data_IF_411431937279
#
_entry.id   IF_411431937279
#
_cell.length_a   1.000
_cell.length_b   1.000
_cell.length_c   1.000
_cell.angle_alpha   90.00
_cell.angle_beta   90.00
_cell.angle_gamma   90.00
#
_symmetry.space_group_name_H-M   'P 1'
#
loop_
_entity.id
_entity.type
_entity.pdbx_description
1 polymer ?
#
# COMPACT_ATOMS: atom_id res chain seq x y z
N UNK A 1 -81.10 -41.34 -8.10
CA UNK A 1 -82.11 -39.75 -7.88
C UNK A 1 -80.92 -39.34 -8.07
N UNK A 2 -80.57 -38.45 -9.85
CA UNK A 2 -81.39 -37.25 -10.12
C UNK A 2 -80.54 -36.28 -9.05
N UNK A 3 -80.45 -34.94 -10.53
CA UNK A 3 -80.49 -34.25 -11.66
C UNK A 3 -79.58 -33.17 -11.47
N UNK A 4 -78.63 -32.79 -12.95
CA UNK A 4 -78.78 -31.30 -13.04
C UNK A 4 -79.60 -30.83 -13.75
N UNK A 5 -79.66 -29.56 -14.25
CA UNK A 5 -78.84 -28.49 -14.26
C UNK A 5 -79.63 -27.17 -14.01
N UNK A 6 -78.46 -25.88 -14.42
CA UNK A 6 -79.19 -24.52 -14.45
C UNK A 6 -78.63 -23.63 -14.02
N UNK A 7 -77.72 -22.90 -14.12
CA UNK A 7 -77.56 -21.73 -15.19
C UNK A 7 -78.86 -20.43 -14.81
N UNK A 8 -77.90 -19.62 -14.19
CA UNK A 8 -78.37 -17.80 -14.50
C UNK A 8 -76.94 -17.22 -14.66
N UNK A 9 -76.49 -15.94 -15.31
CA UNK A 9 -75.93 -14.89 -15.81
C UNK A 9 -76.00 -14.08 -14.93
N UNK A 10 -74.95 -13.35 -14.56
CA UNK A 10 -75.21 -11.46 -14.73
C UNK A 10 -73.67 -11.19 -15.04
N UNK A 11 -73.53 -10.62 -16.21
CA UNK A 11 -72.92 -8.87 -16.29
C UNK A 11 -71.51 -9.05 -15.97
N UNK A 12 -70.09 -8.94 -16.58
CA UNK A 12 -68.76 -8.35 -16.53
C UNK A 12 -68.76 -7.15 -17.05
N UNK A 13 -68.41 -6.16 -16.16
CA UNK A 13 -68.21 -4.91 -17.23
C UNK A 13 -66.91 -5.17 -17.97
N UNK A 14 -67.00 -4.83 -19.37
CA UNK A 14 -65.51 -4.26 -20.28
C UNK A 14 -65.22 -3.22 -19.55
N UNK A 15 -63.80 -2.97 -19.27
CA UNK A 15 -63.00 -1.44 -18.96
C UNK A 15 -62.56 -1.45 -20.20
N UNK A 16 -62.37 -0.92 -21.30
CA UNK A 16 -62.33 -0.37 -22.41
C UNK A 16 -61.08 0.27 -22.22
N UNK A 17 -59.85 -0.31 -22.77
CA UNK A 17 -58.41 0.28 -22.87
C UNK A 17 -58.25 1.16 -23.51
N UNK A 18 -58.58 2.65 -23.56
CA UNK A 18 -58.24 3.92 -24.33
C UNK A 18 -57.41 4.70 -23.74
N UNK A 19 -56.27 5.08 -24.01
CA UNK A 19 -55.77 6.30 -24.26
C UNK A 19 -53.74 5.78 -23.96
N UNK A 20 -53.47 5.86 -25.15
CA UNK A 20 -51.83 5.13 -25.03
C UNK A 20 -51.26 6.82 -24.77
N UNK A 21 -50.47 7.41 -23.89
CA UNK A 21 -50.05 8.71 -24.22
C UNK A 21 -48.91 8.76 -25.31
N UNK A 22 -49.32 9.80 -26.13
CA UNK A 22 -48.46 10.09 -27.62
C UNK A 22 -46.93 10.62 -26.37
N UNK A 23 -45.51 9.88 -26.00
CA UNK A 23 -44.70 10.05 -26.42
C UNK A 23 -44.04 11.08 -26.98
N UNK A 24 -44.03 12.33 -26.78
CA UNK A 24 -43.02 13.12 -28.05
C UNK A 24 -41.94 13.23 -28.00
N UNK A 25 -41.26 12.26 -28.98
CA UNK A 25 -39.76 12.29 -29.26
C UNK A 25 -38.99 13.20 -29.49
N UNK A 26 -38.20 14.10 -28.54
CA UNK A 26 -37.94 15.51 -28.51
C UNK A 26 -36.34 14.93 -29.13
N UNK A 27 -36.35 15.04 -30.85
CA UNK A 27 -35.07 14.53 -31.19
C UNK A 27 -33.53 15.41 -30.66
N UNK A 28 -32.66 15.26 -30.38
CA UNK A 28 -31.49 15.75 -29.83
C UNK A 28 -30.61 15.80 -31.33
N UNK A 29 -30.43 16.31 -32.64
CA UNK A 29 -29.61 16.53 -33.62
C UNK A 29 -28.16 16.62 -33.17
N UNK A 30 -27.34 15.33 -33.42
CA UNK A 30 -25.66 15.87 -32.58
C UNK A 30 -25.00 15.86 -34.53
N UNK A 31 -24.35 17.35 -34.81
CA UNK A 31 -23.96 17.38 -36.00
C UNK A 31 -22.43 15.86 -36.16
N UNK A 32 -22.01 15.42 -36.60
CA UNK A 32 -21.26 14.12 -36.68
C UNK A 32 -20.55 14.67 -38.04
N UNK A 33 -19.25 15.11 -38.11
CA UNK A 33 -18.42 15.23 -39.90
C UNK A 33 -18.15 14.06 -40.37
N UNK A 34 -18.63 13.40 -40.96
CA UNK A 34 -18.62 12.02 -41.67
C UNK A 34 -19.83 11.68 -42.71
N UNK A 35 -20.26 11.80 -43.95
CA UNK A 35 -21.34 12.01 -44.64
C UNK A 35 -21.55 10.34 -44.81
N UNK A 36 -22.90 10.36 -44.34
CA UNK A 36 -23.80 9.36 -44.22
C UNK A 36 -23.79 7.96 -43.69
N UNK A 37 -23.95 7.81 -42.12
CA UNK A 37 -25.46 7.07 -41.48
C UNK A 37 -25.74 8.23 -40.18
N UNK A 38 -27.12 7.82 -40.43
CA UNK A 38 -27.99 8.43 -39.71
C UNK A 38 -28.16 7.80 -38.67
N UNK A 39 -27.03 7.40 -37.48
CA UNK A 39 -27.26 6.52 -36.25
C UNK A 39 -28.10 7.50 -35.17
N UNK A 40 -29.67 7.46 -34.74
CA UNK A 40 -30.82 7.48 -34.25
C UNK A 40 -30.61 6.74 -32.76
N UNK A 41 -29.82 7.30 -32.16
CA UNK A 41 -29.98 6.58 -30.54
C UNK A 41 -30.84 7.09 -29.70
N UNK A 42 -31.65 5.96 -29.65
CA UNK A 42 -32.84 6.18 -29.17
C UNK A 42 -32.52 7.21 -27.40
N UNK A 43 -33.32 8.45 -27.14
CA UNK A 43 -32.82 9.32 -26.54
C UNK A 43 -32.90 8.24 -24.54
N UNK A 44 -33.77 7.22 -24.68
CA UNK A 44 -33.54 6.83 -23.40
C UNK A 44 -31.97 5.98 -23.01
N UNK A 45 -31.32 5.60 -24.62
CA UNK A 45 -29.96 4.83 -24.67
C UNK A 45 -29.10 6.07 -24.96
N UNK A 46 -29.16 7.18 -25.14
CA UNK A 46 -28.38 8.45 -24.53
C UNK A 46 -27.74 8.70 -23.72
N UNK A 47 -29.09 8.61 -22.14
CA UNK A 47 -29.86 9.03 -21.25
C UNK A 47 -29.00 7.50 -20.91
N UNK A 48 -29.00 6.48 -20.51
CA UNK A 48 -28.57 5.87 -20.42
C UNK A 48 -26.82 5.54 -20.62
N UNK A 49 -25.99 6.14 -21.54
CA UNK A 49 -24.99 6.05 -21.75
C UNK A 49 -24.66 7.57 -20.94
N UNK A 50 -25.07 8.70 -21.36
CA UNK A 50 -24.58 9.13 -19.85
C UNK A 50 -24.64 9.22 -18.29
N UNK A 51 -25.31 7.95 -18.11
CA UNK A 51 -25.88 8.04 -16.67
C UNK A 51 -24.81 7.07 -16.55
N UNK A 52 -24.20 6.29 -17.38
CA UNK A 52 -23.17 4.93 -16.82
C UNK A 52 -21.53 5.82 -17.34
N UNK A 53 -21.36 6.76 -18.06
CA UNK A 53 -20.50 7.78 -17.99
C UNK A 53 -20.19 8.64 -16.60
N UNK A 54 -21.51 8.89 -16.36
CA UNK A 54 -21.33 9.68 -14.89
C UNK A 54 -21.31 8.92 -13.66
N UNK A 55 -21.21 7.49 -13.88
CA UNK A 55 -21.61 6.40 -13.25
C UNK A 55 -20.09 5.81 -12.39
N UNK A 56 -19.48 5.74 -13.70
CA UNK A 56 -18.00 5.68 -14.08
C UNK A 56 -16.84 6.60 -13.55
N UNK A 57 -17.16 7.84 -14.05
CA UNK A 57 -16.42 9.23 -13.69
C UNK A 57 -16.31 9.60 -11.98
N UNK A 58 -17.93 9.09 -11.27
CA UNK A 58 -18.01 9.27 -10.06
C UNK A 58 -17.19 7.92 -8.88
N UNK A 59 -17.07 7.13 -9.65
CA UNK A 59 -16.60 6.00 -9.26
C UNK A 59 -15.38 5.83 -9.17
N UNK A 60 -14.41 6.24 -10.39
CA UNK A 60 -13.10 7.03 -10.58
C UNK A 60 -12.74 7.76 -9.36
N UNK A 61 -13.22 8.66 -9.07
CA UNK A 61 -12.95 9.38 -8.58
C UNK A 61 -13.10 9.71 -6.87
N UNK A 62 -14.28 8.51 -6.67
CA UNK A 62 -13.90 7.88 -4.91
C UNK A 62 -12.87 6.79 -5.23
N UNK A 63 -12.33 6.09 -6.14
CA UNK A 63 -11.55 5.59 -6.07
C UNK A 63 -9.67 6.27 -5.87
N UNK A 64 -9.48 7.02 -6.63
CA UNK A 64 -8.78 7.83 -6.85
C UNK A 64 -8.57 9.29 -5.41
N UNK A 65 -9.87 9.31 -4.67
CA UNK A 65 -9.65 9.65 -3.15
C UNK A 65 -9.31 8.35 -2.22
N UNK A 66 -9.52 7.44 -2.30
CA UNK A 66 -9.36 6.25 -1.64
C UNK A 66 -8.12 5.89 -1.48
N UNK A 67 -7.66 5.98 -2.84
CA UNK A 67 -5.59 6.25 -2.61
C UNK A 67 -5.34 7.18 -2.43
N UNK A 68 -5.47 8.51 -2.00
CA UNK A 68 -5.07 9.68 -1.82
C UNK A 68 -5.33 9.97 0.16
N UNK A 69 -4.41 9.14 0.58
CA UNK A 69 -4.38 9.46 2.09
C UNK A 69 -4.10 10.46 2.78
N UNK A 70 -3.61 11.65 2.13
CA UNK A 70 -3.75 13.00 2.09
C UNK A 70 -4.98 13.79 2.19
N UNK A 71 -5.80 13.07 1.84
CA UNK A 71 -7.25 13.66 1.95
C UNK A 71 -8.17 13.18 3.32
N UNK A 72 -7.31 12.35 3.66
CA UNK A 72 -7.98 11.26 5.15
C UNK A 72 -7.53 11.60 6.53
N UNK A 73 -6.60 12.78 6.05
CA UNK A 73 -5.85 13.31 7.24
C UNK A 73 -6.63 14.04 8.08
N UNK A 74 -6.98 14.09 9.52
CA UNK A 74 -7.68 14.63 10.33
C UNK A 74 -7.08 15.98 10.61
N UNK A 75 -5.23 16.26 10.42
CA UNK A 75 -4.87 17.04 11.64
C UNK A 75 -4.18 18.20 10.41
N UNK A 76 -4.70 18.23 8.99
CA UNK A 76 -4.37 19.38 8.27
C UNK A 76 -4.87 19.23 6.95
N UNK A 77 -5.04 19.89 6.07
CA UNK A 77 -4.93 20.11 4.74
C UNK A 77 -4.25 19.23 3.71
N UNK A 78 -4.60 18.63 2.70
CA UNK A 78 -4.01 17.61 1.84
C UNK A 78 -2.54 17.43 1.23
N UNK A 79 -2.27 18.93 1.08
CA UNK A 79 -1.54 19.74 0.71
C UNK A 79 -0.09 19.84 1.88
N UNK A 80 -0.73 20.68 2.75
CA UNK A 80 0.04 20.72 4.41
C UNK A 80 0.37 19.44 4.81
N UNK A 81 -0.55 18.41 5.03
CA UNK A 81 0.11 17.11 5.59
C UNK A 81 1.05 16.79 4.64
N UNK A 82 1.45 16.59 3.58
CA UNK A 82 2.49 16.40 2.33
C UNK A 82 3.84 16.86 3.08
N UNK A 83 3.70 18.49 2.54
CA UNK A 83 4.47 19.39 3.00
C UNK A 83 5.58 18.87 4.69
N UNK A 84 4.43 19.00 5.52
CA UNK A 84 4.88 18.91 6.94
C UNK A 84 5.26 17.23 7.56
N UNK A 85 5.13 16.38 6.69
CA UNK A 85 5.27 15.14 6.45
C UNK A 85 6.85 14.76 6.49
N UNK A 86 7.02 15.49 4.88
CA UNK A 86 8.30 15.73 4.24
C UNK A 86 9.46 16.41 4.87
N UNK A 87 8.81 17.47 5.74
CA UNK A 87 9.59 18.42 6.69
C UNK A 87 9.99 17.15 8.10
N UNK A 88 9.43 16.65 9.12
CA UNK A 88 9.73 16.33 9.93
C UNK A 88 10.65 15.13 9.53
N UNK A 89 10.72 14.41 8.22
CA UNK A 89 11.29 12.76 8.11
C UNK A 89 12.53 13.31 7.54
N UNK A 90 12.79 15.08 7.02
CA UNK A 90 14.17 15.30 6.96
C UNK A 90 14.90 16.06 8.67
N UNK A 91 13.52 16.70 9.07
CA UNK A 91 14.65 16.96 10.52
C UNK A 91 15.05 15.59 11.47
N UNK A 92 14.06 14.79 10.98
CA UNK A 92 14.58 13.45 12.38
C UNK A 92 15.71 12.97 11.54
N UNK A 93 15.73 12.93 10.32
CA UNK A 93 17.13 12.02 10.01
C UNK A 93 17.98 13.08 10.05
N UNK A 94 18.10 14.31 9.61
CA UNK A 94 19.33 15.31 10.06
C UNK A 94 19.66 14.79 11.79
N UNK A 95 18.93 14.87 12.78
CA UNK A 95 18.73 14.72 14.38
C UNK A 95 19.49 12.89 14.34
N UNK A 96 19.33 12.40 13.66
CA UNK A 96 20.07 11.00 13.82
C UNK A 96 21.13 10.87 13.08
N UNK A 97 21.54 11.56 12.00
CA UNK A 97 23.16 11.89 12.08
C UNK A 97 24.03 12.82 12.48
N UNK A 98 23.36 13.65 13.33
CA UNK A 98 24.42 14.36 14.30
C UNK A 98 24.09 13.82 15.77
N UNK A 99 23.43 12.12 16.05
CA UNK A 99 23.58 11.19 17.07
C UNK A 99 24.57 9.78 16.63
N UNK A 100 25.01 9.64 15.58
CA UNK A 100 24.75 8.47 14.95
C UNK A 100 26.07 8.49 14.36
N UNK A 101 27.08 7.38 14.34
CA UNK A 101 28.14 7.42 13.47
C UNK A 101 27.26 6.89 11.86
N UNK A 102 27.64 7.95 11.05
CA UNK A 102 27.21 7.39 9.58
C UNK A 102 27.57 6.90 8.05
N UNK A 103 27.39 5.64 7.49
CA UNK A 103 28.08 5.67 6.57
C UNK A 103 27.01 5.61 5.47
N UNK A 104 27.14 7.01 4.60
CA UNK A 104 26.23 7.50 3.73
C UNK A 104 26.35 7.07 2.56
N UNK A 105 25.21 6.72 1.48
CA UNK A 105 25.72 6.35 -0.20
C UNK A 105 26.45 4.98 -0.21
N UNK A 106 26.51 3.91 0.80
CA UNK A 106 26.37 2.84 0.74
C UNK A 106 26.47 1.98 -0.73
N UNK A 107 27.16 1.78 -1.70
CA UNK A 107 26.17 0.97 -3.06
C UNK A 107 25.86 -0.67 -2.74
N UNK A 108 25.27 -0.79 -3.05
CA UNK A 108 24.09 -2.32 -3.14
C UNK A 108 24.11 -2.61 -4.53
N UNK A 109 24.29 -1.84 -5.11
CA UNK A 109 24.20 -2.20 -6.76
C UNK A 109 24.87 -0.81 -7.46
N UNK A 110 24.74 -1.45 -8.81
CA UNK A 110 25.39 0.02 -9.97
C UNK A 110 24.73 1.17 -10.34
N UNK A 111 23.24 1.33 -9.74
CA UNK A 111 22.46 2.19 -10.25
C UNK A 111 22.69 3.05 -9.24
N UNK A 112 22.22 4.42 -9.08
CA UNK A 112 22.39 5.38 -8.69
C UNK A 112 21.07 5.50 -7.23
N UNK A 113 20.18 4.73 -7.45
CA UNK A 113 18.79 4.61 -6.46
C UNK A 113 19.51 3.56 -5.34
N UNK A 114 20.55 2.66 -6.26
CA UNK A 114 20.81 1.87 -5.63
C UNK A 114 21.95 1.79 -4.05
N UNK A 115 21.79 2.49 -3.12
CA UNK A 115 22.66 3.09 -2.09
C UNK A 115 21.93 2.82 -1.10
N UNK A 116 22.30 2.73 0.25
CA UNK A 116 21.98 2.51 1.30
C UNK A 116 22.64 3.91 2.75
N UNK A 117 21.62 4.06 3.45
CA UNK A 117 22.51 5.22 4.48
C UNK A 117 22.37 4.39 5.39
N UNK A 118 23.63 4.17 6.50
CA UNK A 118 23.71 3.04 7.47
C UNK A 118 24.15 4.34 8.92
N UNK A 119 22.96 4.02 9.77
CA UNK A 119 22.92 4.17 11.02
C UNK A 119 23.68 3.76 12.35
N UNK A 120 25.06 3.78 12.65
CA UNK A 120 25.56 2.72 13.06
C UNK A 120 25.30 2.94 14.63
N UNK A 121 25.24 2.21 15.71
CA UNK A 121 25.31 2.71 17.43
C UNK A 121 26.67 2.68 17.86
N UNK A 122 26.92 3.33 18.82
CA UNK A 122 28.00 3.28 19.64
C UNK A 122 27.76 1.98 20.62
N UNK A 123 28.45 1.11 20.35
CA UNK A 123 28.22 -0.31 21.22
C UNK A 123 29.57 -1.09 21.69
N UNK A 124 29.65 -1.90 22.60
CA UNK A 124 31.25 -2.70 22.64
C UNK A 124 30.31 -3.97 22.00
N UNK A 125 29.11 -4.33 21.71
CA UNK A 125 28.48 -5.90 21.31
C UNK A 125 28.77 -5.91 20.05
N UNK A 126 29.64 -7.16 20.10
CA UNK A 126 29.90 -7.35 18.23
C UNK A 126 28.73 -8.32 17.77
N UNK A 127 27.71 -8.56 18.30
CA UNK A 127 26.69 -8.88 17.77
C UNK A 127 25.71 -7.97 17.86
N UNK A 128 24.71 -7.40 16.80
CA UNK A 128 23.81 -6.21 17.14
C UNK A 128 22.77 -6.43 16.08
N UNK A 129 21.25 -6.37 16.96
CA UNK A 129 19.92 -6.34 15.56
C UNK A 129 20.43 -5.14 15.11
N UNK A 130 19.69 -5.38 13.55
CA UNK A 130 20.01 -4.90 12.44
C UNK A 130 18.61 -4.33 11.79
N UNK A 131 17.90 -3.32 11.99
CA UNK A 131 16.53 -2.76 10.82
C UNK A 131 17.06 -2.70 9.85
N UNK A 132 16.18 -2.78 8.37
CA UNK A 132 16.17 -1.92 7.17
C UNK A 132 14.74 -1.18 7.15
N UNK A 133 15.07 -0.14 6.94
CA UNK A 133 13.63 0.66 6.56
C UNK A 133 13.64 1.12 5.28
N UNK A 134 12.02 0.65 5.02
CA UNK A 134 12.08 1.11 3.43
C UNK A 134 11.06 2.21 2.97
N UNK A 135 11.20 3.56 2.41
CA UNK A 135 10.33 4.59 2.58
C UNK A 135 8.86 4.27 1.85
N UNK A 136 8.14 5.05 2.10
CA UNK A 136 7.04 5.43 1.06
C UNK A 136 6.77 6.27 -0.42
N UNK A 137 5.54 6.98 -0.43
CA UNK A 137 5.90 7.59 -1.25
C UNK A 137 5.15 7.00 -2.95
N UNK A 138 4.50 6.03 -2.66
CA UNK A 138 3.90 5.68 -3.57
C UNK A 138 4.52 5.40 -4.84
N UNK A 139 6.29 4.80 -4.36
CA UNK A 139 7.12 4.67 -5.40
C UNK A 139 7.75 5.23 -6.58
N UNK A 140 6.97 6.83 -6.37
CA UNK A 140 7.51 8.12 -6.68
C UNK A 140 8.16 9.05 -6.27
N UNK A 141 8.38 9.11 -4.88
CA UNK A 141 8.47 10.08 -3.79
C UNK A 141 9.17 9.52 -2.82
N UNK A 142 9.98 11.01 -2.46
CA UNK A 142 10.56 10.13 -0.80
C UNK A 142 12.42 9.85 -1.46
N UNK A 143 12.91 9.04 -0.45
CA UNK A 143 14.38 8.97 -0.55
C UNK A 143 15.02 8.51 0.31
N UNK A 144 16.12 7.70 0.70
CA UNK A 144 17.20 7.06 1.84
C UNK A 144 17.26 8.74 2.34
N UNK A 145 17.34 9.46 1.97
CA UNK A 145 17.82 10.90 2.75
C UNK A 145 17.07 11.43 3.55
N UNK A 146 15.56 10.70 3.79
CA UNK A 146 14.43 11.45 4.57
C UNK A 146 14.17 9.98 5.51
N UNK A 147 14.77 8.92 5.62
CA UNK A 147 14.70 7.63 5.44
C UNK A 147 15.29 7.10 7.44
N UNK A 148 16.16 8.10 7.87
CA UNK A 148 17.10 7.97 9.15
C UNK A 148 16.27 8.15 10.12
N UNK A 149 15.14 9.15 10.06
CA UNK A 149 14.64 9.17 11.40
C UNK A 149 14.48 8.41 12.47
N UNK A 150 14.23 6.85 12.37
CA UNK A 150 13.86 5.88 13.31
C UNK A 150 15.33 5.55 13.94
N UNK A 151 16.45 6.08 13.42
CA UNK A 151 17.99 5.59 13.75
C UNK A 151 18.04 6.63 15.62
N UNK A 152 17.13 8.00 15.84
CA UNK A 152 17.03 8.45 16.84
C UNK A 152 16.79 7.58 17.97
N UNK A 153 15.53 7.16 18.34
CA UNK A 153 15.83 6.21 19.36
C UNK A 153 16.36 4.93 19.48
N UNK A 154 16.87 4.36 18.13
CA UNK A 154 17.32 2.79 18.14
C UNK A 154 19.03 2.88 18.23
N UNK A 155 19.30 3.69 17.72
CA UNK A 155 21.20 3.56 17.78
C UNK A 155 21.54 3.66 19.46
N UNK A 156 20.84 4.70 20.05
CA UNK A 156 21.03 4.43 21.55
C UNK A 156 20.40 3.16 22.36
N UNK A 157 19.60 2.26 21.74
CA UNK A 157 19.41 0.77 22.32
C UNK A 157 20.60 -0.15 21.36
N UNK A 158 21.43 0.05 20.59
CA UNK A 158 22.30 -1.22 20.11
C UNK A 158 21.59 -1.22 18.65
N UNK A 159 21.03 -1.14 18.19
CA UNK A 159 20.56 -1.02 16.92
C UNK A 159 20.89 -0.62 15.84
N UNK A 160 21.67 -1.18 14.89
CA UNK A 160 21.32 -0.56 13.48
C UNK A 160 20.65 -0.18 12.56
N UNK A 161 20.29 0.67 12.13
CA UNK A 161 19.63 1.38 10.91
C UNK A 161 19.93 1.45 9.73
N UNK A 162 19.57 0.72 8.68
CA UNK A 162 19.85 1.04 7.14
C UNK A 162 18.36 1.62 6.64
N UNK A 163 18.58 2.80 6.37
CA UNK A 163 17.93 3.56 5.32
C UNK A 163 18.22 2.96 3.77
N UNK A 164 16.95 2.23 2.76
CA UNK A 164 17.79 1.90 1.71
C UNK A 164 17.14 2.60 0.87
N UNK A 165 17.96 2.98 -0.11
CA UNK A 165 17.42 4.25 -1.27
C UNK A 165 17.05 2.57 -2.58
N UNK A 166 16.03 3.35 -3.47
CA UNK A 166 15.78 2.34 -4.64
C UNK A 166 15.14 3.14 -5.87
N UNK A 167 14.76 2.75 -6.83
CA UNK A 167 14.71 3.92 -7.78
C UNK A 167 13.33 4.24 -7.54
N UNK A 168 12.54 5.04 -8.11
CA UNK A 168 11.38 5.16 -8.62
C UNK A 168 10.97 5.61 -9.87
N UNK A 169 9.60 5.82 -10.02
CA UNK A 169 9.06 5.79 -10.81
C UNK A 169 9.12 7.34 -11.57
N UNK A 170 9.29 7.41 -12.89
CA UNK A 170 9.03 6.98 -14.07
C UNK A 170 10.46 6.27 -14.60
N UNK A 171 11.67 6.13 -13.62
CA UNK A 171 12.92 5.98 -13.76
C UNK A 171 12.95 4.34 -13.66
N UNK A 172 12.43 3.95 -12.43
CA UNK A 172 11.90 2.27 -12.11
C UNK A 172 10.56 2.16 -12.62
N UNK A 173 10.98 0.89 -12.28
CA UNK A 173 8.93 -0.08 -12.24
C UNK A 173 9.02 -1.13 -11.51
N UNK A 174 8.22 -1.60 -11.38
CA UNK A 174 7.86 -2.33 -10.27
C UNK A 174 8.64 -3.29 -9.85
N UNK A 175 8.85 -4.44 -10.79
CA UNK A 175 10.00 -5.18 -10.90
C UNK A 175 11.16 -5.04 -10.55
N UNK A 176 11.62 -3.83 -10.75
CA UNK A 176 12.93 -3.43 -10.52
C UNK A 176 13.04 -3.26 -9.11
N UNK A 177 12.16 -2.61 -8.72
CA UNK A 177 12.06 -1.88 -7.82
C UNK A 177 12.34 -3.45 -6.50
N UNK A 178 11.13 -4.07 -6.65
CA UNK A 178 11.21 -5.16 -5.97
C UNK A 178 12.70 -5.66 -6.16
N UNK A 179 13.35 -5.96 -7.35
CA UNK A 179 14.20 -6.85 -7.29
C UNK A 179 15.46 -5.86 -6.51
N UNK A 180 15.76 -4.61 -7.00
CA UNK A 180 16.77 -3.65 -6.09
C UNK A 180 16.45 -3.92 -4.35
N UNK A 181 15.39 -3.95 -4.27
CA UNK A 181 15.03 -4.09 -2.68
C UNK A 181 15.86 -5.17 -1.87
N UNK A 182 15.42 -6.37 -2.78
CA UNK A 182 16.18 -7.87 -2.65
C UNK A 182 17.62 -7.92 -2.58
N UNK A 183 18.03 -7.28 -3.53
CA UNK A 183 19.52 -7.13 -3.85
C UNK A 183 19.75 -6.36 -2.80
N UNK A 184 19.28 -5.37 -2.09
CA UNK A 184 19.95 -4.60 -0.81
C UNK A 184 19.63 -5.15 0.66
N UNK A 185 18.78 -6.61 0.76
CA UNK A 185 19.43 -7.56 1.84
C UNK A 185 20.17 -7.99 1.00
N UNK A 186 20.39 -8.84 0.02
CA UNK A 186 21.74 -9.36 0.03
C UNK A 186 23.46 -8.86 0.78
N UNK A 187 23.20 -7.56 0.12
CA UNK A 187 24.75 -6.55 0.07
C UNK A 187 24.34 -6.68 1.61
N UNK A 188 23.58 -6.19 2.41
CA UNK A 188 24.10 -5.86 3.72
C UNK A 188 23.96 -7.25 4.70
N UNK A 189 23.52 -8.94 4.04
CA UNK A 189 24.01 -9.32 5.02
C UNK A 189 25.97 -10.05 4.57
N UNK A 190 25.61 -9.47 3.73
CA UNK A 190 26.77 -10.20 3.02
C UNK A 190 27.84 -8.86 3.49
N UNK A 191 27.57 -7.36 3.66
CA UNK A 191 28.79 -6.28 4.59
C UNK A 191 28.64 -6.63 6.06
N UNK A 192 27.54 -7.20 6.73
CA UNK A 192 27.23 -6.91 7.72
C UNK A 192 27.62 -8.55 8.39
N UNK A 193 28.38 -9.25 9.38
CA UNK A 193 28.84 -10.54 9.12
C UNK A 193 28.15 -10.36 10.68
N UNK A 194 28.59 -9.39 11.46
CA UNK A 194 27.95 -9.59 13.02
C UNK A 194 26.36 -9.21 13.67
N UNK A 195 25.40 -9.89 12.69
CA UNK A 195 23.95 -9.71 12.94
C UNK A 195 23.37 -10.50 13.79
N UNK A 196 22.91 -10.04 15.33
CA UNK A 196 22.23 -10.54 15.92
C UNK A 196 20.81 -11.32 15.45
N UNK A 197 20.22 -10.62 13.85
CA UNK A 197 19.10 -11.04 13.76
C UNK A 197 18.84 -10.00 12.49
N UNK A 198 18.10 -9.85 11.45
CA UNK A 198 17.56 -9.11 10.38
C UNK A 198 16.22 -8.63 10.87
N UNK A 199 15.75 -7.40 10.93
CA UNK A 199 14.11 -6.70 10.97
C UNK A 199 13.52 -6.20 9.70
N UNK A 200 12.79 -5.78 9.27
CA UNK A 200 12.18 -5.45 8.21
C UNK A 200 11.33 -4.17 8.91
N UNK A 201 11.62 -2.79 8.40
CA UNK A 201 10.30 -1.85 8.86
C UNK A 201 9.92 -0.55 7.12
N UNK A 202 8.74 -0.94 7.14
CA UNK A 202 8.14 -0.35 5.63
C UNK A 202 7.41 0.71 6.16
N UNK A 203 6.72 1.61 5.28
CA UNK A 203 5.70 2.90 5.58
C UNK A 203 5.06 2.89 4.31
N UNK A 204 3.60 2.58 3.74
CA UNK A 204 3.05 2.50 2.36
C UNK A 204 3.20 2.04 1.38
N UNK A 205 4.39 2.66 0.10
CA UNK A 205 5.16 1.46 -0.78
C UNK A 205 5.67 0.71 -0.19
N UNK A 206 6.90 1.39 0.90
CA UNK A 206 7.86 0.68 1.60
C UNK A 206 6.99 -0.57 2.28
N UNK A 207 5.99 -0.75 3.16
CA UNK A 207 5.41 -1.82 3.62
C UNK A 207 5.20 -3.04 2.51
N UNK A 208 4.46 -2.54 1.14
CA UNK A 208 4.62 -3.46 -0.20
C UNK A 208 6.00 -3.96 -0.42
N UNK A 209 7.04 -3.20 0.04
CA UNK A 209 8.37 -3.50 -0.38
C UNK A 209 9.32 -4.85 0.55
N UNK A 210 8.60 -4.29 2.06
CA UNK A 210 8.99 -5.24 2.87
C UNK A 210 8.61 -6.78 2.55
N UNK A 211 6.93 -6.55 2.37
CA UNK A 211 6.17 -7.68 2.18
C UNK A 211 6.56 -8.52 1.25
N UNK A 212 7.04 -7.75 0.19
CA UNK A 212 7.89 -8.77 -1.32
C UNK A 212 9.09 -9.28 -1.01
N UNK A 213 10.54 -8.70 0.17
CA UNK A 213 10.96 -9.47 0.54
C UNK A 213 10.75 -10.37 1.40
N UNK A 214 9.71 -10.70 2.15
CA UNK A 214 9.51 -11.58 3.09
C UNK A 214 8.59 -12.99 2.10
N UNK A 215 8.28 -12.16 1.39
CA UNK A 215 7.52 -13.42 0.21
C UNK A 215 8.68 -14.33 -0.58
N UNK A 216 10.04 -13.96 -0.82
CA UNK A 216 11.23 -13.93 -1.75
C UNK A 216 11.39 -15.54 -1.07
N UNK A 217 11.93 -15.98 -2.26
CA UNK A 217 12.20 -17.45 -2.63
C UNK A 217 14.11 -17.26 -2.15
N UNK A 218 14.40 -16.89 -1.46
CA UNK A 218 15.95 -17.33 -0.90
C UNK A 218 17.05 -18.12 -1.47
N UNK A 219 16.22 -19.39 -1.75
CA UNK A 219 17.07 -20.53 -2.78
C UNK A 219 17.59 -19.84 -4.09
N UNK A 220 17.42 -18.69 -4.62
CA UNK A 220 17.91 -18.06 -5.72
C UNK A 220 18.91 -17.15 -5.81
N UNK A 221 19.15 -16.79 -4.26
CA UNK A 221 20.05 -16.20 -4.00
C UNK A 221 21.37 -16.83 -2.97
N UNK A 222 22.56 -16.38 -2.97
CA UNK A 222 23.58 -16.60 -2.26
C UNK A 222 23.40 -16.71 -0.82
N UNK A 223 22.26 -16.04 -0.24
CA UNK A 223 22.46 -15.82 1.18
C UNK A 223 21.59 -16.27 1.49
N UNK A 224 20.33 -16.60 2.72
CA UNK A 224 19.35 -17.09 3.80
C UNK A 224 19.40 -16.03 4.68
N UNK A 225 18.51 -14.87 4.43
CA UNK A 225 18.63 -13.62 5.93
C UNK A 225 18.28 -14.61 7.22
N UNK A 226 18.05 -14.49 7.84
CA UNK A 226 17.92 -14.51 8.95
C UNK A 226 16.54 -13.32 9.44
N UNK A 227 15.64 -13.20 8.72
CA UNK A 227 14.65 -12.02 9.02
C UNK A 227 13.63 -12.49 10.32
N UNK A 228 13.89 -11.93 11.58
CA UNK A 228 13.25 -12.24 12.81
C UNK A 228 12.29 -11.80 13.18
N UNK A 229 11.67 -10.27 12.33
CA UNK A 229 10.44 -9.39 12.33
C UNK A 229 10.53 -8.48 11.32
N UNK A 230 9.00 -8.06 11.19
CA UNK A 230 8.81 -7.07 10.35
C UNK A 230 7.41 -5.88 10.88
N UNK A 231 7.30 -5.20 10.76
CA UNK A 231 6.78 -4.15 10.74
C UNK A 231 6.56 -3.42 9.35
N UNK A 232 5.06 -4.06 8.90
CA UNK A 232 4.27 -2.84 7.95
C UNK A 232 3.06 -2.34 8.20
N UNK A 233 4.14 -1.02 8.13
CA UNK A 233 3.08 0.12 8.36
C UNK A 233 2.02 1.07 7.61
N UNK A 234 1.01 0.80 7.04
CA UNK A 234 -0.14 1.42 6.68
C UNK A 234 0.27 0.63 5.13
N UNK A 235 0.41 -0.52 4.70
CA UNK A 235 0.83 -0.52 3.37
C UNK A 235 -0.17 -1.11 2.22
N UNK A 236 0.46 -1.30 1.29
CA UNK A 236 -0.42 -1.25 0.01
C UNK A 236 0.06 -3.21 -0.15
N UNK A 237 -1.45 -3.87 -0.25
CA UNK A 237 -0.86 -5.62 -0.48
C UNK A 237 -1.58 -5.79 -1.75
N UNK A 238 -2.30 -5.54 -2.48
CA UNK A 238 -3.01 -5.77 -3.37
C UNK A 238 -3.24 -3.98 -4.71
N UNK A 239 -2.44 -4.68 -5.93
CA UNK A 239 -2.21 -3.42 -6.63
C UNK A 239 -2.68 -3.49 -8.00
N UNK A 240 -3.50 -4.29 -7.79
CA UNK A 240 -4.79 -4.75 -8.96
C UNK A 240 -5.71 -3.02 -8.96
N UNK A 241 -6.20 -2.37 -7.70
CA UNK A 241 -7.36 -1.58 -8.00
C UNK A 241 -6.57 -0.11 -8.09
N UNK A 242 -4.61 0.29 -7.96
CA UNK A 242 -4.25 0.84 -8.19
C UNK A 242 -4.18 0.92 -10.25
N UNK A 243 -4.21 0.31 -10.57
CA UNK A 243 -4.16 0.19 -12.22
C UNK A 243 -5.36 1.13 -12.86
N UNK A 244 -6.28 1.25 -12.03
CA UNK A 244 -7.51 2.53 -12.27
C UNK A 244 -6.92 3.68 -11.94
N UNK A 245 -6.51 4.29 -11.43
CA UNK A 245 -5.88 5.51 -10.35
C UNK A 245 -4.60 6.75 -10.98
N UNK A 246 -4.74 7.33 -10.44
CA UNK A 246 -3.53 8.89 -10.42
C UNK A 246 -2.25 8.26 -10.48
N UNK A 247 -2.04 6.91 -9.75
CA UNK A 247 -0.82 6.49 -8.77
C UNK A 247 0.17 5.27 -9.86
N UNK A 248 -1.04 4.75 -11.28
CA UNK A 248 -0.48 3.77 -12.25
C UNK A 248 0.16 5.00 -13.30
N UNK A 249 -0.13 5.82 -13.67
CA UNK A 249 0.25 6.72 -14.76
C UNK A 249 1.98 6.90 -14.79
N UNK A 250 2.77 7.40 -13.48
CA UNK A 250 4.11 7.01 -13.77
C UNK A 250 5.00 5.47 -13.58
N UNK A 251 3.84 4.43 -12.78
CA UNK A 251 4.16 3.26 -13.03
C UNK A 251 3.87 2.32 -13.98
N UNK A 252 2.87 2.92 -14.89
CA UNK A 252 2.55 1.71 -15.78
C UNK A 252 2.33 0.63 -16.03
N UNK A 253 2.10 0.17 -14.96
CA UNK A 253 1.92 -1.16 -14.25
C UNK A 253 1.07 -1.83 -15.03
N UNK A 254 1.19 -3.00 -15.48
CA UNK A 254 0.16 -4.27 -16.27
C UNK A 254 -0.51 -4.66 -15.37
N UNK A 255 -1.66 -5.49 -15.76
CA UNK A 255 -1.97 -6.23 -14.82
C UNK A 255 -1.37 -7.60 -14.23
N UNK A 256 -0.48 -8.42 -15.03
CA UNK A 256 0.34 -8.94 -15.07
C UNK A 256 1.53 -8.42 -14.05
N UNK A 257 1.83 -7.21 -14.17
CA UNK A 257 3.03 -6.74 -13.49
C UNK A 257 2.11 -6.43 -11.99
N UNK A 258 1.34 -5.89 -11.69
CA UNK A 258 0.18 -5.71 -10.50
C UNK A 258 0.10 -6.96 -9.52
N UNK A 259 -0.37 -7.94 -10.26
CA UNK A 259 -0.41 -9.23 -9.64
C UNK A 259 0.73 -9.83 -9.21
N UNK A 260 1.43 -10.19 -9.76
CA UNK A 260 3.02 -10.81 -9.17
C UNK A 260 3.48 -9.80 -8.43
N UNK A 261 3.21 -8.58 -8.32
CA UNK A 261 3.62 -8.10 -7.02
C UNK A 261 2.77 -7.63 -6.35
N UNK A 262 1.75 -8.34 -6.20
CA UNK A 262 0.74 -8.07 -4.83
C UNK A 262 0.71 -8.80 -4.10
N UNK A 263 1.78 -8.36 -2.60
CA UNK A 263 1.86 -9.49 -1.29
C UNK A 263 0.69 -10.08 -1.35
N UNK A 264 -0.72 -9.88 -0.79
CA UNK A 264 -1.86 -10.52 -1.02
C UNK A 264 -2.00 -11.93 -1.71
N UNK A 265 -0.91 -12.12 -2.66
CA UNK A 265 -1.22 -13.26 -3.70
C UNK A 265 -0.10 -14.25 -3.49
N UNK A 266 0.87 -13.40 -2.07
CA UNK A 266 2.12 -14.25 -2.14
C UNK A 266 2.30 -14.61 -0.92
N UNK A 267 1.21 -15.30 0.04
CA UNK A 267 0.88 -15.51 1.46
C UNK A 267 1.94 -17.13 1.99
N UNK A 268 1.48 -18.03 0.98
CA UNK A 268 2.00 -18.97 0.79
C UNK A 268 3.70 -19.03 0.67
N UNK A 269 3.99 -18.17 -0.40
CA UNK A 269 5.64 -18.17 -0.64
C UNK A 269 6.10 -17.28 0.59
N UNK A 270 5.91 -16.47 1.41
CA UNK A 270 6.11 -15.81 2.65
C UNK A 270 5.95 -16.87 3.66
N UNK A 271 5.39 -17.52 3.66
CA UNK A 271 5.05 -19.01 4.99
C UNK A 271 6.53 -19.95 4.86
N UNK A 272 6.73 -20.01 3.12
CA UNK A 272 7.70 -21.09 3.09
C UNK A 272 9.58 -20.56 3.21
N UNK A 273 9.13 -18.93 2.85
CA UNK A 273 10.81 -18.03 3.09
C UNK A 273 10.59 -17.59 4.64
N UNK A 274 9.95 -17.03 5.40
CA UNK A 274 10.12 -16.13 6.79
C UNK A 274 9.30 -17.06 7.68
N UNK A 275 8.88 -18.13 7.82
CA UNK A 275 8.19 -19.18 8.82
C UNK A 275 8.68 -18.56 10.17
N UNK A 276 9.30 -18.22 10.70
CA UNK A 276 10.29 -17.62 11.69
C UNK A 276 10.00 -16.09 12.70
N UNK A 277 9.26 -15.36 11.12
CA UNK A 277 9.49 -13.98 11.13
C UNK A 277 7.80 -13.46 12.25
N UNK A 278 8.51 -12.56 13.43
CA UNK A 278 7.45 -12.37 13.65
C UNK A 278 6.58 -10.66 13.26
N UNK A 279 5.57 -10.94 12.48
CA UNK A 279 4.77 -10.14 11.83
C UNK A 279 4.03 -9.28 12.37
N UNK A 280 4.30 -7.36 12.37
CA UNK A 280 3.39 -6.60 12.67
C UNK A 280 3.09 -5.73 11.56
N UNK A 281 1.60 -6.33 11.39
CA UNK A 281 0.73 -5.47 10.24
C UNK A 281 0.36 -3.93 11.15
N UNK A 282 0.37 -2.70 11.00
CA UNK A 282 0.39 -1.41 11.94
C UNK A 282 -0.38 -0.78 10.45
N UNK A 283 -1.59 0.21 11.19
CA UNK A 283 -2.45 0.97 10.25
C UNK A 283 -3.03 2.07 11.22
N UNK A 284 -2.51 3.17 10.43
CA UNK A 284 -3.54 4.37 11.22
C UNK A 284 -4.79 4.67 11.07
N UNK A 285 -5.51 4.86 12.08
CA UNK A 285 -7.07 5.01 12.89
C UNK A 285 -7.64 5.96 11.44
N UNK A 286 -7.07 7.03 10.95
CA UNK A 286 -7.86 7.96 10.29
C UNK A 286 -6.58 7.86 8.80
N UNK A 287 -6.19 6.34 8.76
CA UNK A 287 -5.71 6.26 7.60
C UNK A 287 -7.10 6.04 6.60
N UNK A 288 -7.03 6.20 5.00
CA UNK A 288 -7.87 5.94 4.28
C UNK A 288 -8.79 4.18 4.56
N UNK A 289 -10.17 4.58 4.25
CA UNK A 289 -10.49 3.50 4.25
C UNK A 289 -10.14 2.23 3.23
N UNK A 290 -9.57 2.17 2.23
CA UNK A 290 -8.89 1.07 1.45
C UNK A 290 -8.20 1.01 1.59
N UNK A 291 -6.81 1.99 1.87
CA UNK A 291 -5.23 1.64 3.19
C UNK A 291 -6.04 1.10 4.60
N UNK A 292 -6.72 1.02 5.87
CA UNK A 292 -7.29 0.14 6.49
C UNK A 292 -7.76 -1.29 5.95
N UNK A 293 -8.68 -1.44 4.97
CA UNK A 293 -8.95 -2.63 4.23
C UNK A 293 -8.33 -3.46 3.71
N UNK A 294 -7.21 -2.65 3.08
CA UNK A 294 -5.78 -3.94 2.92
C UNK A 294 -5.20 -4.10 3.71
N UNK A 295 -4.94 -3.30 4.82
CA UNK A 295 -4.01 -3.61 6.29
C UNK A 295 -4.80 -4.97 6.69
N UNK A 296 -5.86 -4.60 7.06
CA UNK A 296 -6.77 -6.00 7.45
C UNK A 296 -7.25 -7.31 6.79
N UNK A 297 -7.25 -7.04 5.49
CA UNK A 297 -7.20 -8.24 4.65
C UNK A 297 -6.36 -8.65 4.66
N UNK A 298 -5.01 -8.43 4.38
CA UNK A 298 -3.69 -8.92 4.62
C UNK A 298 -3.19 -9.52 5.79
N UNK A 299 -3.71 -8.71 6.98
CA UNK A 299 -3.52 -9.34 8.35
C UNK A 299 -4.33 -11.08 8.23
N UNK A 300 -5.63 -10.98 7.97
CA UNK A 300 -6.32 -12.22 8.00
C UNK A 300 -5.88 -13.01 7.61
N UNK A 301 -5.36 -13.10 6.32
CA UNK A 301 -4.91 -13.98 5.13
C UNK A 301 -3.57 -14.28 5.39
N UNK A 302 -2.17 -13.66 6.55
CA UNK A 302 -1.50 -14.25 7.25
C UNK A 302 -1.56 -15.10 8.19
N UNK A 303 -3.07 -14.40 9.05
CA UNK A 303 -3.58 -15.22 10.80
C UNK A 303 -4.32 -16.42 9.84
N UNK A 304 -4.93 -16.76 8.82
CA UNK A 304 -5.14 -17.61 8.75
C UNK A 304 -4.26 -18.87 8.09
N UNK A 305 -3.07 -18.47 8.00
CA UNK A 305 -1.84 -19.61 7.74
C UNK A 305 -1.07 -20.06 8.78
N UNK A 306 -1.13 -21.13 8.98
CA UNK A 306 -0.68 -22.22 9.70
C UNK A 306 0.69 -21.43 10.26
N UNK A 307 1.03 -20.87 11.76
CA UNK A 307 2.33 -20.99 11.88
C UNK A 307 2.87 -19.62 11.81
N UNK A 308 2.32 -18.71 11.04
CA UNK A 308 2.63 -17.48 11.51
C UNK A 308 2.41 -16.93 12.18
N UNK A 309 3.65 -15.99 13.01
CA UNK A 309 2.72 -14.62 14.07
C UNK A 309 2.94 -13.66 13.53
N UNK A 310 1.42 -13.05 13.30
CA UNK A 310 1.12 -11.98 13.09
C UNK A 310 -0.04 -11.31 14.12
N UNK A 311 0.35 -9.93 14.17
CA UNK A 311 -0.43 -8.70 15.11
C UNK A 311 -0.58 -8.06 14.42
N UNK A 312 -1.97 -7.56 14.28
CA UNK A 312 -2.85 -6.32 13.64
C UNK A 312 -2.49 -5.31 14.51
N UNK A 313 -1.92 -4.21 14.59
CA UNK A 313 -1.96 -2.84 15.75
C UNK A 313 -2.52 -1.40 14.57
N UNK A 314 -3.94 -1.23 15.52
CA UNK A 314 -4.97 0.32 14.83
C UNK A 314 -4.48 1.01 15.73
N UNK A 315 -3.54 2.07 15.43
CA UNK A 315 -2.74 3.45 15.82
C UNK A 315 -3.59 4.23 16.46
N UNK A 316 -4.11 5.14 17.42
CA UNK A 316 -5.01 5.24 17.62
C UNK A 316 -4.59 7.18 17.19
N UNK A 317 -5.71 8.00 16.82
CA UNK A 317 -4.68 9.43 17.00
C UNK A 317 -3.93 9.60 15.96
N UNK A 318 -3.42 8.55 14.27
CA UNK A 318 -2.56 8.68 13.65
C UNK A 318 -3.72 8.91 12.47
N UNK A 319 -2.99 9.37 11.83
CA UNK A 319 -3.08 9.60 9.88
C UNK A 319 -1.88 8.64 9.22
N UNK A 320 -2.04 8.61 8.01
CA UNK A 320 -1.19 8.08 7.02
C UNK A 320 0.42 8.30 7.02
N UNK A 321 0.18 9.39 7.62
CA UNK A 321 1.75 9.93 8.11
C UNK A 321 2.49 9.95 9.33
N UNK A 322 1.57 10.86 10.38
CA UNK A 322 2.05 10.78 11.75
C UNK A 322 2.58 9.34 12.46
N UNK A 323 1.95 8.26 11.83
CA UNK A 323 2.00 7.20 12.50
C UNK A 323 3.44 6.82 12.26
N UNK A 324 4.23 6.62 11.49
CA UNK A 324 5.75 6.80 11.16
C UNK A 324 6.50 8.08 11.69
N UNK A 325 6.29 9.16 11.57
CA UNK A 325 6.73 10.92 11.77
C UNK A 325 6.99 10.27 13.66
N UNK A 326 6.08 9.87 14.29
CA UNK A 326 6.86 9.44 15.69
C UNK A 326 7.64 8.50 16.49
N UNK A 327 8.29 7.44 14.87
CA UNK A 327 9.25 6.61 15.21
C UNK A 327 10.59 7.20 15.52
N UNK A 328 9.86 8.40 15.47
CA UNK A 328 11.74 9.13 15.92
C UNK A 328 11.55 9.38 18.09
N UNK A 329 10.44 9.33 18.16
CA UNK A 329 10.31 9.59 19.56
C UNK A 329 10.44 7.61 20.07
N UNK A 330 11.18 7.74 21.52
CA UNK A 330 11.79 6.71 22.20
C UNK A 330 10.16 6.17 22.55
N UNK A 331 9.39 7.42 23.91
CA UNK A 331 8.53 6.71 24.17
C UNK A 331 7.33 5.99 23.54
N UNK A 332 7.13 6.25 22.08
CA UNK A 332 6.18 6.39 20.83
C UNK A 332 5.93 4.86 20.80
N UNK A 333 4.46 4.49 21.23
CA UNK A 333 3.75 2.60 20.86
C UNK A 333 4.76 1.78 20.11
N UNK A 334 4.64 2.23 18.86
CA UNK A 334 5.08 1.62 17.67
C UNK A 334 6.59 1.69 17.87
N UNK A 335 7.16 2.60 18.41
CA UNK A 335 9.16 2.52 18.90
C UNK A 335 9.28 1.69 19.69
N UNK A 336 8.40 1.68 21.05
CA UNK A 336 8.46 0.79 22.22
C UNK A 336 8.20 -0.88 21.45
N UNK A 337 7.34 -1.29 20.52
CA UNK A 337 6.81 -2.35 19.93
C UNK A 337 8.09 -2.51 19.06
N UNK A 338 8.34 -2.37 17.97
CA UNK A 338 9.56 -2.32 17.24
C UNK A 338 10.78 -2.77 18.05
N UNK A 339 11.23 -1.87 19.23
CA UNK A 339 12.09 -2.10 19.91
C UNK A 339 12.44 -3.13 20.76
N UNK A 340 11.21 -3.84 21.24
CA UNK A 340 10.77 -5.11 22.14
C UNK A 340 10.58 -6.35 20.95
N UNK A 341 10.50 -6.20 19.78
CA UNK A 341 10.23 -7.01 18.70
C UNK A 341 11.77 -7.23 18.31
N UNK A 342 12.83 -6.56 18.71
CA UNK A 342 14.35 -6.27 18.61
C UNK A 342 14.95 -7.65 20.14
N UNK A 343 14.53 -7.27 21.29
CA UNK A 343 14.64 -7.49 22.47
C UNK A 343 15.23 -6.23 22.86
N UNK A 344 15.08 -5.17 22.74
CA UNK A 344 15.59 -4.21 23.32
C UNK A 344 14.15 -3.22 24.14
N UNK A 345 14.38 -3.13 25.27
CA UNK A 345 13.78 -2.71 26.41
C UNK A 345 14.38 -1.06 26.78
#
# INVERSE_FOLDING_TARGET
MSCSPAQETTLVPQTRWTHCPRWSFFLLLIFCPIPKVLCVVPIGVYLLLLHSRATMSRWKDELERQFSPSQWSHRMSADDVIKSHVTALKEGTERARGLAQTLLNVPYGEGEGEKLDVYVPTTTSLDVPLVIYLHGGYWQFLSKEESGFMAVPLVHKGVVVVAVGYDIAPKGNMDVMVSQVRRSVVSVIQQYSHISGLYLCGHSAGAHLAAMILSTDWSQYSVTPQIKGAFLVSGIYDLLPILSTYVNEPLKMTEEVALRNSPSQLVPQLKLSSSDCDIVVAVAQNDSPEFRKQSEDYYKALESTEGLKVTLEDVPNTDHFNIIEQLVDGDYHLTQLLLKMMGKS
#
